data_IF_719094260583
#
_entry.id   IF_719094260583
#
_cell.length_a   1.000
_cell.length_b   1.000
_cell.length_c   1.000
_cell.angle_alpha   90.00
_cell.angle_beta   90.00
_cell.angle_gamma   90.00
#
_symmetry.space_group_name_H-M   'P 1'
#
loop_
_entity.id
_entity.type
_entity.pdbx_description
1 polymer ?
#
# COMPACT_ATOMS: atom_id res chain seq x y z
N UNK A 1 -32.52 -26.99 -4.06
CA UNK A 1 -32.68 -25.53 -3.64
C UNK A 1 -31.78 -24.85 -4.59
N UNK A 2 -31.70 -23.49 -5.55
CA UNK A 2 -31.04 -23.01 -6.14
C UNK A 2 -30.21 -21.88 -5.40
N UNK A 3 -29.16 -22.53 -4.99
CA UNK A 3 -28.40 -21.46 -4.64
C UNK A 3 -27.66 -20.55 -5.32
N UNK A 4 -28.50 -19.16 -5.73
CA UNK A 4 -28.34 -18.31 -6.21
C UNK A 4 -26.64 -17.93 -5.24
N UNK A 5 -25.61 -17.78 -6.42
CA UNK A 5 -24.19 -16.77 -5.67
C UNK A 5 -24.93 -15.76 -5.25
N UNK A 6 -24.86 -15.45 -3.69
CA UNK A 6 -24.83 -14.23 -3.53
C UNK A 6 -24.18 -13.22 -4.39
N UNK A 7 -24.94 -11.42 -4.60
CA UNK A 7 -24.26 -11.10 -4.91
C UNK A 7 -21.87 -10.82 -4.19
N UNK A 8 -22.28 -11.10 -3.21
CA UNK A 8 -20.78 -11.23 -2.46
C UNK A 8 -20.32 -12.62 -3.14
N UNK A 9 -20.53 -13.64 -3.11
CA UNK A 9 -19.90 -14.62 -4.03
C UNK A 9 -19.32 -14.26 -5.71
N UNK A 10 -20.09 -13.63 -6.17
CA UNK A 10 -20.21 -13.24 -7.53
C UNK A 10 -18.77 -11.89 -7.43
N UNK A 11 -19.51 -11.15 -6.76
CA UNK A 11 -17.95 -9.94 -6.95
C UNK A 11 -16.67 -10.69 -6.15
N UNK A 12 -16.40 -11.86 -5.35
CA UNK A 12 -15.53 -12.69 -4.97
C UNK A 12 -14.85 -13.06 -6.47
N UNK A 13 -15.96 -13.51 -7.02
CA UNK A 13 -15.14 -14.22 -8.26
C UNK A 13 -14.66 -13.19 -9.09
N UNK A 14 -15.14 -12.32 -8.88
CA UNK A 14 -14.51 -11.63 -10.30
C UNK A 14 -12.80 -10.76 -9.59
N UNK A 15 -12.85 -10.91 -8.18
CA UNK A 15 -11.65 -10.30 -7.36
C UNK A 15 -10.83 -11.73 -7.39
N UNK A 16 -10.91 -12.87 -7.52
CA UNK A 16 -10.42 -13.91 -7.55
C UNK A 16 -9.53 -14.13 -8.58
N UNK A 17 -10.85 -13.82 -10.10
CA UNK A 17 -10.19 -13.33 -11.48
C UNK A 17 -9.61 -12.91 -11.21
N UNK A 18 -9.06 -11.71 -11.17
CA UNK A 18 -8.12 -10.31 -11.33
C UNK A 18 -7.21 -10.79 -10.61
N UNK A 19 -7.09 -11.30 -9.37
CA UNK A 19 -5.87 -10.77 -8.47
C UNK A 19 -5.54 -12.24 -7.88
N UNK A 20 -6.16 -13.39 -8.21
CA UNK A 20 -5.90 -15.12 -8.14
C UNK A 20 -6.20 -14.95 -6.72
N UNK A 21 -5.24 -15.90 -5.91
CA UNK A 21 -5.90 -16.70 -4.95
C UNK A 21 -5.05 -16.05 -3.58
N UNK A 22 -5.07 -15.88 -2.58
CA UNK A 22 -4.08 -15.48 -1.24
C UNK A 22 -3.36 -16.59 -1.35
N UNK A 23 -1.91 -16.38 -1.13
CA UNK A 23 -1.22 -17.20 -0.80
C UNK A 23 -1.31 -17.61 0.31
N UNK A 24 -0.82 -19.15 0.97
CA UNK A 24 -0.74 -19.92 2.05
C UNK A 24 -0.44 -19.18 3.18
N UNK A 25 -0.82 -18.70 4.59
CA UNK A 25 -0.66 -18.20 5.87
C UNK A 25 0.60 -18.78 5.69
N UNK A 26 1.56 -17.60 6.29
CA UNK A 26 2.85 -18.59 6.69
C UNK A 26 3.16 -18.87 8.07
N UNK A 27 3.69 -19.57 8.82
CA UNK A 27 3.13 -20.51 9.73
C UNK A 27 3.71 -19.34 10.92
N UNK A 28 3.81 -19.34 12.45
CA UNK A 28 4.00 -18.35 13.14
C UNK A 28 5.16 -18.29 13.66
N UNK A 29 6.06 -19.67 13.10
CA UNK A 29 7.52 -20.09 13.78
C UNK A 29 8.36 -19.08 12.28
N UNK A 30 7.43 -19.32 10.92
CA UNK A 30 8.45 -18.10 10.28
C UNK A 30 8.39 -16.37 10.27
N UNK A 31 7.07 -16.26 10.83
CA UNK A 31 7.01 -14.94 11.04
C UNK A 31 8.29 -13.81 11.71
N UNK A 32 8.85 -13.06 11.18
CA UNK A 32 9.82 -12.05 12.08
C UNK A 32 8.99 -11.26 12.47
N UNK A 33 9.21 -10.61 13.60
CA UNK A 33 8.89 -9.13 14.35
C UNK A 33 8.86 -8.21 13.53
N UNK A 34 7.80 -7.46 13.96
CA UNK A 34 8.19 -6.09 12.91
C UNK A 34 8.97 -5.26 13.63
N UNK A 35 9.97 -4.83 12.99
CA UNK A 35 11.44 -3.99 12.98
C UNK A 35 10.83 -2.93 12.52
N UNK A 36 11.03 -1.44 13.16
CA UNK A 36 10.72 0.04 12.81
C UNK A 36 11.64 -0.02 11.60
N UNK A 37 10.94 0.28 10.51
CA UNK A 37 12.17 0.46 9.44
C UNK A 37 12.58 2.18 9.42
N UNK A 38 14.53 1.38 9.34
CA UNK A 38 14.93 3.06 9.69
C UNK A 38 14.24 3.55 8.32
N UNK A 39 14.29 5.06 8.92
CA UNK A 39 14.19 6.44 7.90
C UNK A 39 14.90 5.76 6.50
N UNK A 40 14.30 5.54 5.55
CA UNK A 40 14.88 5.26 4.13
C UNK A 40 15.60 6.65 3.60
N UNK A 41 16.87 6.80 3.95
CA UNK A 41 17.76 7.43 3.82
C UNK A 41 18.25 8.40 4.80
N UNK A 42 18.58 7.57 5.62
CA UNK A 42 19.39 8.45 7.24
C UNK A 42 20.62 8.26 7.23
N UNK A 43 21.03 9.34 6.41
CA UNK A 43 22.68 10.10 6.94
C UNK A 43 22.43 11.51 6.33
N UNK A 44 21.85 11.75 5.50
CA UNK A 44 21.83 13.38 4.90
C UNK A 44 20.91 14.14 5.12
N UNK A 45 19.44 13.60 5.21
CA UNK A 45 18.37 14.55 5.08
C UNK A 45 17.91 15.33 6.36
N UNK A 46 18.98 16.22 6.56
CA UNK A 46 18.13 16.93 8.04
C UNK A 46 17.02 17.87 7.51
N UNK A 47 15.91 17.59 7.78
CA UNK A 47 14.82 18.37 7.48
C UNK A 47 14.77 19.74 7.26
N UNK A 48 14.98 20.41 5.53
CA UNK A 48 15.55 21.45 5.67
C UNK A 48 14.02 22.28 5.42
N UNK A 49 12.93 22.70 5.48
CA UNK A 49 11.80 23.29 5.69
C UNK A 49 11.98 24.26 4.52
N UNK A 50 13.26 24.95 4.86
CA UNK A 50 13.23 26.31 3.49
C UNK A 50 13.60 25.38 2.05
N UNK A 51 14.29 24.01 1.84
CA UNK A 51 14.88 23.78 1.07
C UNK A 51 13.37 22.67 0.06
N UNK A 52 12.74 22.74 0.94
CA UNK A 52 12.07 21.52 0.69
C UNK A 52 10.86 21.72 -0.43
N UNK A 53 10.73 23.43 -0.79
CA UNK A 53 9.93 24.04 -1.63
C UNK A 53 10.44 23.56 -2.99
N UNK A 54 11.82 23.40 -3.26
CA UNK A 54 12.31 23.08 -4.63
C UNK A 54 11.22 21.73 -5.08
N UNK A 55 11.16 20.82 -4.23
CA UNK A 55 10.14 19.72 -4.84
C UNK A 55 8.29 19.56 -4.94
N UNK A 56 8.01 20.87 -4.84
CA UNK A 56 6.59 20.84 -4.75
C UNK A 56 6.34 21.66 -6.01
N UNK A 57 6.84 21.59 -7.04
CA UNK A 57 6.76 22.18 -8.25
C UNK A 57 5.05 22.02 -8.91
N UNK A 58 5.07 20.53 -8.63
CA UNK A 58 3.65 19.41 -9.11
C UNK A 58 2.73 20.13 -8.18
N UNK A 59 2.67 20.33 -7.22
CA UNK A 59 1.96 20.51 -5.98
C UNK A 59 1.34 21.97 -6.23
N UNK A 60 1.99 23.15 -6.43
CA UNK A 60 1.96 24.68 -6.92
C UNK A 60 1.45 24.61 -8.36
N UNK A 61 1.85 23.63 -8.86
CA UNK A 61 0.85 23.94 -10.28
C UNK A 61 -0.93 23.00 -10.19
N UNK A 62 -0.54 22.13 -8.87
CA UNK A 62 -2.03 21.79 -8.89
C UNK A 62 -2.86 22.22 -8.26
N UNK A 63 -2.61 23.28 -7.19
CA UNK A 63 -3.07 24.76 -6.77
C UNK A 63 -3.23 25.53 -7.47
N UNK A 64 -2.91 26.13 -8.48
CA UNK A 64 -2.82 26.87 -9.19
C UNK A 64 -2.31 27.95 -8.65
N UNK A 65 -0.77 28.14 -8.32
CA UNK A 65 -0.33 29.09 -7.38
C UNK A 65 1.16 29.48 -8.74
#
# INVERSE_FOLDING_TARGET
MNKGLTNEAAEAAVRHARFGKLPERIRFEDMTEAVEAAPAGAVNASYDPEGSWKYYSCLALDLGL
#
